data_IF_849311655402
#
_entry.id   IF_849311655402
#
_cell.length_a   1.000
_cell.length_b   1.000
_cell.length_c   1.000
_cell.angle_alpha   90.00
_cell.angle_beta   90.00
_cell.angle_gamma   90.00
#
_symmetry.space_group_name_H-M   'P 1'
#
loop_
_entity.id
_entity.type
_entity.pdbx_description
1 polymer ?
#
# COMPACT_ATOMS: atom_id res chain seq x y z
N UNK A 1 -7.25 -3.66 -14.56
CA UNK A 1 -7.44 -4.63 -14.95
C UNK A 1 -5.47 -5.26 -15.52
N UNK A 2 -5.07 -4.50 -16.49
CA UNK A 2 -3.57 -4.99 -16.86
C UNK A 2 -2.47 -5.06 -15.74
N UNK A 3 -2.94 -4.43 -14.13
CA UNK A 3 -1.72 -4.78 -13.39
C UNK A 3 -1.78 -5.98 -12.82
N UNK A 4 -3.45 -6.72 -12.43
CA UNK A 4 -3.66 -8.13 -11.78
C UNK A 4 -3.50 -9.02 -13.00
N UNK A 5 -3.43 -8.57 -14.38
CA UNK A 5 -2.98 -9.86 -15.00
C UNK A 5 -1.61 -10.09 -15.23
N UNK A 6 -0.68 -8.81 -14.77
CA UNK A 6 0.92 -8.80 -14.62
C UNK A 6 0.92 -9.62 -13.72
N UNK A 7 0.84 -9.25 -12.18
CA UNK A 7 0.98 -9.91 -10.99
C UNK A 7 0.72 -11.18 -11.00
N UNK A 8 -0.14 -12.49 -11.65
CA UNK A 8 -0.87 -13.36 -11.86
C UNK A 8 -0.47 -14.37 -12.66
N UNK A 9 0.19 -13.65 -13.50
CA UNK A 9 1.20 -14.31 -14.67
C UNK A 9 2.55 -14.59 -13.79
N UNK A 10 2.84 -14.10 -12.65
CA UNK A 10 3.99 -14.85 -12.26
C UNK A 10 4.15 -15.94 -11.34
N UNK A 11 4.65 -17.05 -11.72
CA UNK A 11 4.44 -18.64 -11.16
C UNK A 11 4.22 -18.63 -9.57
N UNK A 12 5.07 -17.58 -8.48
CA UNK A 12 4.75 -17.56 -7.34
C UNK A 12 4.32 -16.32 -6.78
N UNK A 13 3.61 -15.73 -7.12
CA UNK A 13 2.74 -14.53 -7.18
C UNK A 13 2.17 -14.93 -5.31
N UNK A 14 2.59 -14.08 -4.21
CA UNK A 14 1.64 -14.10 -3.20
C UNK A 14 0.94 -12.94 -2.85
N UNK A 15 -0.14 -12.67 -2.53
CA UNK A 15 -1.14 -11.17 -2.59
C UNK A 15 -1.50 -11.24 -1.02
N UNK A 16 -1.50 -9.97 -0.56
CA UNK A 16 -2.25 -9.81 0.46
C UNK A 16 -3.82 -8.82 0.13
N UNK A 17 -4.34 -8.54 0.62
CA UNK A 17 -5.26 -7.11 0.48
C UNK A 17 -4.64 -6.06 1.49
N UNK A 18 -4.88 -4.94 0.77
CA UNK A 18 -4.89 -3.16 1.78
C UNK A 18 -6.18 -2.66 2.08
N UNK A 19 -6.50 -2.05 2.29
CA UNK A 19 -7.46 -0.87 2.48
C UNK A 19 -8.09 -0.63 1.23
N UNK A 20 -7.40 0.00 -0.01
CA UNK A 20 -7.97 0.20 -1.40
C UNK A 20 -8.48 -1.27 -1.57
N UNK A 21 -8.39 -2.23 -1.38
CA UNK A 21 -9.28 -3.39 -2.17
C UNK A 21 -10.34 -3.46 -1.50
N UNK A 22 -10.44 -3.54 0.08
CA UNK A 22 -11.44 -3.34 1.13
C UNK A 22 -12.44 -2.08 0.66
N UNK A 23 -12.03 -1.06 0.18
CA UNK A 23 -13.30 0.01 -0.21
C UNK A 23 -13.35 -0.18 -1.18
N UNK A 24 -12.31 -0.79 -2.67
CA UNK A 24 -13.40 -1.25 -3.20
C UNK A 24 -14.69 -1.91 -3.72
N UNK A 25 -13.89 -3.46 -2.95
CA UNK A 25 -15.55 -4.52 -2.65
C UNK A 25 -16.78 -4.12 -1.76
N UNK A 26 -16.54 -3.19 -0.64
CA UNK A 26 -17.51 -3.31 0.51
C UNK A 26 -17.85 -1.76 0.46
N UNK A 27 -17.79 -0.68 -0.51
CA UNK A 27 -18.23 0.71 -0.41
C UNK A 27 -17.67 1.23 0.50
N UNK A 28 -16.95 0.78 1.44
CA UNK A 28 -16.14 1.91 2.76
C UNK A 28 -15.32 2.87 1.55
N UNK A 29 -15.10 4.16 2.36
CA UNK A 29 -14.26 5.26 1.26
C UNK A 29 -13.32 5.87 2.86
N UNK A 30 -12.06 6.43 2.19
CA UNK A 30 -10.98 6.94 3.00
C UNK A 30 -11.71 8.63 3.18
N UNK A 31 -11.57 8.78 4.25
CA UNK A 31 -12.01 10.25 4.98
C UNK A 31 -12.05 11.76 3.43
N UNK A 32 -13.22 12.60 3.50
CA UNK A 32 -14.59 12.31 4.44
C UNK A 32 -15.59 11.57 4.25
N UNK A 33 -15.90 11.69 5.05
CA UNK A 33 -17.70 10.89 5.15
C UNK A 33 -18.74 11.60 4.90
N UNK A 34 -20.07 11.51 4.40
CA UNK A 34 -21.29 12.30 4.14
C UNK A 34 -21.08 13.43 5.61
N UNK A 35 -21.26 12.17 6.17
CA UNK A 35 -21.59 13.60 7.87
C UNK A 35 -20.69 14.71 8.21
N UNK A 36 -19.41 14.20 7.57
CA UNK A 36 -18.38 15.51 7.45
C UNK A 36 -18.72 16.38 6.39
N UNK A 37 -19.06 16.36 4.84
CA UNK A 37 -19.58 17.19 4.51
C UNK A 37 -20.96 17.80 4.78
N UNK A 38 -21.94 17.57 5.23
CA UNK A 38 -22.90 18.17 6.18
C UNK A 38 -22.25 18.99 7.12
N UNK A 39 -21.33 18.81 8.20
CA UNK A 39 -20.72 19.79 8.98
C UNK A 39 -19.76 20.73 8.15
N UNK A 40 -18.72 20.64 7.13
CA UNK A 40 -18.29 21.33 6.69
C UNK A 40 -18.41 20.94 4.81
N UNK A 41 -19.18 21.82 3.99
CA UNK A 41 -19.61 21.90 2.90
C UNK A 41 -18.58 21.79 2.03
N UNK A 42 -17.41 22.36 2.26
CA UNK A 42 -16.34 22.68 1.42
C UNK A 42 -15.68 21.20 0.97
N UNK A 43 -16.16 20.33 1.93
CA UNK A 43 -15.65 18.94 1.67
C UNK A 43 -16.10 18.00 0.60
N UNK A 44 -17.22 18.45 -0.10
CA UNK A 44 -17.76 17.83 -1.00
C UNK A 44 -17.03 17.31 -2.41
N UNK A 45 -15.81 18.64 -2.79
CA UNK A 45 -15.69 18.08 -4.12
C UNK A 45 -14.55 17.01 -3.65
N UNK A 46 -13.99 16.84 -2.11
CA UNK A 46 -12.75 15.97 -2.01
C UNK A 46 -13.47 13.89 -1.81
N UNK A 47 -14.85 14.36 -1.16
CA UNK A 47 -15.90 13.20 -1.45
C UNK A 47 -15.82 12.95 -2.96
N UNK A 48 -16.45 14.19 -3.23
CA UNK A 48 -17.21 13.29 -4.87
C UNK A 48 -15.52 12.67 -5.79
N UNK A 49 -14.57 13.17 -5.49
CA UNK A 49 -13.44 12.97 -6.14
C UNK A 49 -13.14 11.42 -6.08
N UNK A 50 -12.84 11.19 -4.53
CA UNK A 50 -13.02 9.71 -3.85
C UNK A 50 -13.96 8.82 -4.34
N UNK A 51 -15.33 8.98 -4.05
CA UNK A 51 -16.33 8.35 -4.95
C UNK A 51 -15.80 7.95 -6.35
N UNK A 52 -15.57 9.22 -6.88
CA UNK A 52 -14.94 8.75 -8.45
C UNK A 52 -14.17 8.04 -8.93
N UNK A 53 -13.21 7.93 -8.04
CA UNK A 53 -11.70 7.27 -8.42
C UNK A 53 -12.65 5.49 -7.65
N UNK A 54 -12.65 5.34 -6.74
CA UNK A 54 -12.89 4.39 -6.13
C UNK A 54 -14.40 3.43 -7.41
N UNK A 55 -15.18 4.48 -7.49
CA UNK A 55 -16.20 3.76 -8.62
C UNK A 55 -15.63 3.51 -9.66
N UNK A 56 -14.41 3.89 -10.50
CA UNK A 56 -14.08 3.91 -11.90
C UNK A 56 -13.63 2.62 -11.39
N UNK A 57 -12.78 2.31 -10.48
CA UNK A 57 -11.25 1.00 -9.87
C UNK A 57 -13.02 -0.37 -9.83
N UNK A 58 -13.91 0.26 -9.04
CA UNK A 58 -14.87 -1.14 -9.05
C UNK A 58 -15.73 -1.70 -10.36
N UNK A 59 -15.80 -0.38 -11.16
CA UNK A 59 -16.46 -0.46 -12.41
C UNK A 59 -15.46 -1.40 -13.51
N UNK A 60 -14.28 -1.25 -13.58
CA UNK A 60 -13.19 -1.89 -14.05
C UNK A 60 -12.66 -2.93 -13.86
N UNK A 61 -13.06 -3.33 -12.44
CA UNK A 61 -12.54 -4.54 -12.04
C UNK A 61 -13.71 -5.75 -12.19
N UNK A 62 -14.90 -5.26 -11.74
CA UNK A 62 -15.68 -5.90 -12.17
C UNK A 62 -16.08 -6.15 -13.90
N UNK A 63 -16.25 -5.00 -14.49
CA UNK A 63 -16.27 -5.75 -16.05
C UNK A 63 -14.94 -7.02 -16.41
N UNK A 64 -14.11 -7.04 -15.77
CA UNK A 64 -12.95 -7.67 -16.36
C UNK A 64 -12.62 -8.73 -15.28
N UNK A 65 -13.73 -9.08 -14.49
CA UNK A 65 -13.67 -10.72 -13.39
C UNK A 65 -13.06 -10.70 -12.64
N UNK A 66 -12.22 -9.54 -11.90
CA UNK A 66 -11.27 -9.33 -10.59
C UNK A 66 -11.96 -9.30 -9.56
N UNK A 67 -13.34 -9.16 -8.79
CA UNK A 67 -13.73 -8.75 -7.61
C UNK A 67 -13.62 -10.17 -6.93
N UNK A 68 -14.18 -10.54 -7.52
CA UNK A 68 -14.22 -12.63 -6.53
C UNK A 68 -12.35 -12.77 -6.25
N UNK A 69 -11.68 -12.57 -6.98
CA UNK A 69 -9.93 -12.79 -6.41
C UNK A 69 -9.77 -11.60 -5.27
N UNK A 70 -10.27 -10.10 -5.66
CA UNK A 70 -9.66 -9.83 -4.94
C UNK A 70 -10.51 -9.88 -3.11
N UNK A 71 -11.36 -10.50 -2.74
CA UNK A 71 -12.02 -10.56 -2.16
C UNK A 71 -11.45 -11.99 -1.87
N UNK A 72 -11.06 -12.72 -2.42
CA UNK A 72 -9.88 -14.29 -1.73
C UNK A 72 -8.65 -13.71 -1.20
N UNK A 73 -8.58 -12.62 -1.03
CA UNK A 73 -7.11 -11.80 -0.58
C UNK A 73 -7.11 -12.40 0.94
N UNK A 74 -6.12 -13.17 1.36
CA UNK A 74 -5.67 -12.95 3.05
C UNK A 74 -5.48 -11.54 3.03
N UNK A 75 -5.88 -11.28 4.56
CA UNK A 75 -5.22 -10.12 5.35
C UNK A 75 -3.44 -10.36 5.09
N UNK A 76 -3.00 -11.42 5.47
CA UNK A 76 -1.60 -11.76 6.36
C UNK A 76 -0.80 -12.77 5.30
N UNK A 77 -0.14 -12.72 5.59
CA UNK A 77 0.95 -13.45 4.36
C UNK A 77 1.81 -14.15 5.33
N UNK A 78 2.26 -15.27 5.98
CA UNK A 78 2.93 -15.76 7.05
C UNK A 78 3.84 -17.04 6.28
N UNK A 79 5.32 -16.80 6.28
CA UNK A 79 6.35 -17.75 5.85
C UNK A 79 6.97 -17.93 6.64
N UNK A 80 8.18 -19.60 6.48
CA UNK A 80 8.51 -19.24 7.01
C UNK A 80 10.27 -19.40 5.84
N UNK A 81 11.21 -18.54 6.41
CA UNK A 81 12.39 -18.62 6.05
C UNK A 81 13.32 -20.00 5.81
N UNK A 82 14.42 -20.24 4.98
CA UNK A 82 15.22 -21.25 4.49
C UNK A 82 15.90 -21.01 6.34
N UNK A 83 16.26 -19.95 6.79
CA UNK A 83 17.22 -20.11 8.01
C UNK A 83 16.49 -20.20 9.61
N UNK A 84 14.73 -20.76 8.95
CA UNK A 84 14.35 -20.61 9.97
C UNK A 84 13.15 -19.27 10.43
N UNK A 85 13.63 -18.23 10.25
CA UNK A 85 12.82 -17.27 10.56
C UNK A 85 11.55 -17.27 10.22
N UNK A 86 10.76 -16.53 10.83
CA UNK A 86 9.30 -15.91 10.65
C UNK A 86 8.87 -15.17 9.90
N UNK A 87 8.75 -14.83 9.02
CA UNK A 87 8.53 -13.75 7.95
C UNK A 87 6.41 -13.28 8.07
N UNK A 88 6.48 -12.27 8.31
CA UNK A 88 4.62 -11.83 8.23
C UNK A 88 4.76 -10.90 7.30
N UNK A 89 4.18 -10.71 6.08
CA UNK A 89 3.79 -9.54 5.25
C UNK A 89 2.31 -9.12 5.77
N UNK A 90 2.08 -7.87 5.37
CA UNK A 90 1.07 -7.34 5.82
C UNK A 90 0.42 -6.24 5.18
N UNK A 91 -0.49 -5.71 4.92
CA UNK A 91 -0.64 -3.76 4.70
C UNK A 91 -0.27 -2.88 5.31
N UNK A 92 -0.66 -3.05 6.81
CA UNK A 92 -0.79 -1.68 7.68
C UNK A 92 -0.07 -2.15 8.99
N UNK A 93 -0.22 -2.67 9.67
CA UNK A 93 0.28 -3.76 10.51
C UNK A 93 -0.34 -5.15 10.83
N UNK A 94 0.35 -5.80 11.87
CA UNK A 94 -0.35 -7.50 12.30
C UNK A 94 -1.99 -7.05 12.72
N UNK A 95 -2.91 -7.80 11.97
CA UNK A 95 -4.33 -7.85 11.99
C UNK A 95 -5.19 -6.83 11.28
N UNK A 96 -4.41 -5.41 10.79
CA UNK A 96 -4.95 -4.26 10.32
C UNK A 96 -4.27 -3.84 8.97
N UNK A 97 -5.57 -3.62 8.17
CA UNK A 97 -5.32 -3.31 6.74
C UNK A 97 -5.65 -1.68 6.24
N UNK A 98 -5.70 -1.12 7.58
CA UNK A 98 -5.70 0.31 7.41
C UNK A 98 -5.00 1.03 8.90
N UNK A 99 -5.18 2.06 8.95
CA UNK A 99 -5.00 3.16 10.32
C UNK A 99 -3.78 3.18 10.45
N UNK A 100 -3.28 3.29 11.61
CA UNK A 100 -1.76 3.91 11.34
C UNK A 100 -0.76 2.41 11.04
N UNK A 101 -0.06 3.06 10.33
CA UNK A 101 1.31 2.03 9.96
C UNK A 101 2.96 2.78 10.36
N UNK A 102 3.19 1.63 10.08
CA UNK A 102 4.92 2.04 10.35
C UNK A 102 5.60 3.35 9.24
N UNK A 103 6.07 4.21 10.07
CA UNK A 103 7.04 5.58 9.14
C UNK A 103 7.68 5.70 10.66
N UNK A 104 8.23 7.17 9.81
CA UNK A 104 9.33 7.95 10.61
C UNK A 104 8.66 8.45 11.83
N UNK A 105 9.58 8.80 12.72
CA UNK A 105 9.32 9.38 13.99
C UNK A 105 7.76 8.49 14.93
N UNK A 106 7.58 8.01 14.69
CA UNK A 106 6.84 6.77 15.48
C UNK A 106 7.55 6.69 16.90
N UNK A 107 6.60 6.63 18.11
CA UNK A 107 7.41 6.86 19.80
C UNK A 107 7.64 4.96 19.69
N UNK A 108 8.44 4.39 20.72
CA UNK A 108 8.43 3.15 21.05
C UNK A 108 7.07 2.16 21.56
N UNK A 109 6.36 3.52 22.30
CA UNK A 109 4.66 3.04 22.43
C UNK A 109 4.10 3.04 21.35
N UNK A 110 4.21 3.89 20.58
CA UNK A 110 3.60 3.79 19.40
C UNK A 110 3.77 2.18 18.54
N UNK A 111 5.23 1.69 18.46
CA UNK A 111 5.38 0.91 17.96
C UNK A 111 5.02 -0.83 18.04
N UNK A 112 5.27 -0.60 19.27
CA UNK A 112 4.86 -1.55 20.83
C UNK A 112 3.52 -1.81 20.32
N UNK A 113 2.43 -0.93 20.60
CA UNK A 113 1.01 -1.02 19.72
C UNK A 113 0.43 -1.19 18.66
N UNK A 114 1.74 -0.76 17.80
CA UNK A 114 0.93 -1.41 16.18
C UNK A 114 1.64 -2.79 15.61
N UNK A 115 2.72 -3.72 17.27
CA UNK A 115 3.34 -4.81 16.60
C UNK A 115 3.51 -5.37 17.83
N UNK A 116 2.26 -5.01 19.09
CA UNK A 116 2.01 -6.26 20.18
C UNK A 116 1.83 -7.53 19.70
N UNK A 117 2.19 -8.60 20.88
CA UNK A 117 1.92 -9.67 20.51
C UNK A 117 2.45 -10.62 19.32
N UNK A 118 3.00 -9.97 18.53
CA UNK A 118 3.20 -10.14 16.91
C UNK A 118 4.93 -11.36 17.25
N UNK A 119 4.46 -12.53 16.72
CA UNK A 119 5.20 -13.97 16.76
C UNK A 119 6.13 -13.68 16.10
N UNK A 120 6.58 -12.97 14.49
CA UNK A 120 7.00 -13.12 13.58
C UNK A 120 8.59 -12.56 14.07
N UNK A 121 9.84 -13.07 13.50
CA UNK A 121 11.27 -12.48 13.76
C UNK A 121 11.43 -11.19 12.46
N UNK A 122 10.31 -10.80 11.69
CA UNK A 122 10.33 -10.11 10.09
C UNK A 122 8.98 -9.78 10.09
N UNK A 123 8.92 -8.82 9.88
CA UNK A 123 7.08 -7.89 9.41
C UNK A 123 7.64 -7.03 8.29
N UNK A 124 6.91 -7.45 7.42
CA UNK A 124 7.19 -6.86 6.12
C UNK A 124 5.68 -5.48 5.86
N UNK A 125 5.50 -4.88 5.82
CA UNK A 125 4.78 -3.40 5.68
C UNK A 125 4.47 -2.65 4.72
N UNK A 126 3.48 -1.62 3.84
CA UNK A 126 3.33 -1.08 3.26
C UNK A 126 2.90 0.04 3.71
N UNK A 127 1.52 0.24 3.03
CA UNK A 127 0.33 1.40 3.98
C UNK A 127 0.93 3.02 4.04
N UNK A 128 1.89 3.18 4.40
CA UNK A 128 2.57 4.33 4.71
C UNK A 128 3.63 5.47 3.88
N UNK A 129 4.13 4.31 2.45
CA UNK A 129 4.70 4.23 1.41
C UNK A 129 6.04 5.02 1.63
N UNK A 130 6.33 5.04 2.83
CA UNK A 130 7.59 4.88 2.88
C UNK A 130 8.96 4.13 3.43
N UNK A 131 10.00 4.16 2.39
CA UNK A 131 10.68 2.90 2.45
C UNK A 131 11.41 3.11 3.54
N UNK A 132 11.74 2.38 5.20
CA UNK A 132 12.19 2.13 6.47
C UNK A 132 12.52 0.85 6.41
N UNK A 133 13.57 0.50 7.72
CA UNK A 133 13.53 -0.30 8.38
C UNK A 133 14.59 -0.05 9.72
N UNK A 134 13.83 -1.03 10.61
CA UNK A 134 14.27 -0.54 11.85
C UNK A 134 14.22 -2.37 12.42
N UNK A 135 14.98 -2.06 13.98
CA UNK A 135 14.60 -3.50 15.09
C UNK A 135 14.05 -2.33 16.09
N UNK A 136 12.95 -3.63 16.00
CA UNK A 136 11.99 -3.20 17.62
C UNK A 136 11.26 -4.00 18.48
N UNK A 137 12.05 -4.40 20.03
CA UNK A 137 11.69 -5.65 20.64
C UNK A 137 11.95 -6.58 19.79
N UNK A 138 13.28 -7.59 19.10
CA UNK A 138 13.99 -8.00 18.47
C UNK A 138 13.42 -8.39 17.41
N UNK A 139 12.46 -7.33 17.04
CA UNK A 139 11.43 -7.81 15.44
C UNK A 139 11.84 -6.70 14.49
N UNK A 140 12.21 -7.47 13.21
CA UNK A 140 13.15 -6.94 12.18
C UNK A 140 11.87 -6.16 11.27
N UNK A 141 11.88 -5.23 11.86
CA UNK A 141 10.59 -4.50 10.76
C UNK A 141 10.41 -3.41 9.58
N UNK A 142 10.08 -3.82 8.61
CA UNK A 142 10.98 -3.44 7.14
C UNK A 142 9.45 -2.71 6.49
N UNK A 143 9.35 -1.38 6.27
CA UNK A 143 8.01 -0.82 5.37
C UNK A 143 8.67 -0.75 3.66
N UNK A 144 8.39 -1.32 2.42
CA UNK A 144 8.70 -1.59 1.68
C UNK A 144 8.56 -0.21 0.75
N UNK A 145 8.59 0.33 1.34
CA UNK A 145 7.91 2.12 0.43
C UNK A 145 6.86 1.44 -0.38
N UNK A 146 6.95 2.16 -1.42
CA UNK A 146 5.59 2.49 -2.74
C UNK A 146 6.14 2.17 -4.06
N UNK A 147 5.33 1.25 -4.68
CA UNK A 147 5.96 1.49 -6.50
C UNK A 147 5.43 2.52 -7.30
N UNK A 148 4.12 2.75 -6.93
CA UNK A 148 4.11 4.17 -7.74
C UNK A 148 3.71 5.31 -7.20
N UNK A 149 3.35 5.31 -5.74
CA UNK A 149 3.19 6.80 -4.83
C UNK A 149 4.13 6.67 -3.28
N UNK A 150 5.14 6.64 -3.92
CA UNK A 150 6.29 6.81 -2.57
C UNK A 150 6.28 8.48 -2.48
N UNK A 151 6.51 8.81 -1.20
CA UNK A 151 5.95 9.92 -0.23
C UNK A 151 7.29 10.72 -0.41
N UNK A 152 8.79 10.06 -0.22
CA UNK A 152 10.36 10.50 -0.42
C UNK A 152 10.62 11.20 -1.24
N UNK A 153 11.50 11.61 -1.39
CA UNK A 153 12.37 12.98 -2.26
C UNK A 153 12.84 11.69 -3.75
N UNK A 154 12.98 10.40 -3.22
CA UNK A 154 13.34 9.49 -4.51
C UNK A 154 12.21 9.08 -4.99
N UNK A 155 11.33 9.71 -6.17
CA UNK A 155 10.40 9.07 -6.49
C UNK A 155 10.14 7.93 -7.41
N UNK A 156 11.22 7.01 -7.54
CA UNK A 156 11.43 5.83 -8.41
C UNK A 156 10.41 4.63 -7.61
N UNK A 157 10.42 3.73 -8.27
CA UNK A 157 9.24 2.57 -7.78
C UNK A 157 10.51 1.69 -6.32
N UNK A 158 10.22 1.82 -5.36
CA UNK A 158 10.56 1.16 -4.12
C UNK A 158 9.87 -0.08 -3.81
N UNK A 159 11.05 -1.47 -3.78
CA UNK A 159 10.63 -2.47 -3.35
C UNK A 159 11.78 -3.26 -2.21
N UNK A 160 11.33 -4.38 -1.81
CA UNK A 160 12.91 -4.94 -1.24
C UNK A 160 13.18 -6.82 -1.62
N UNK A 161 14.51 -6.25 -1.84
CA UNK A 161 14.95 -8.02 -2.38
C UNK A 161 15.01 -8.62 -0.99
N UNK A 162 14.22 -9.79 -0.83
CA UNK A 162 14.68 -10.28 0.04
C UNK A 162 15.28 -12.20 -0.27
N UNK A 163 16.69 -11.79 -0.31
CA UNK A 163 17.74 -13.46 -0.03
C UNK A 163 17.63 -13.59 1.38
N UNK A 164 17.43 -15.19 0.98
CA UNK A 164 17.50 -16.18 2.05
C UNK A 164 17.96 -17.32 1.95
N UNK A 165 19.19 -18.52 2.73
CA UNK A 165 19.31 -19.36 2.75
C UNK A 165 19.29 -19.77 4.19
N UNK A 166 19.58 -21.26 4.01
CA UNK A 166 20.01 -22.19 5.79
C UNK A 166 21.10 -21.12 6.18
N UNK A 167 22.13 -20.33 6.05
CA UNK A 167 23.02 -19.52 7.05
C UNK A 167 22.34 -18.38 7.07
N UNK A 168 21.51 -17.19 6.83
CA UNK A 168 20.67 -16.28 7.29
C UNK A 168 20.21 -15.98 6.18
N UNK A 169 19.35 -14.49 6.06
CA UNK A 169 18.46 -13.82 5.56
C UNK A 169 19.14 -12.25 5.47
N UNK A 170 19.11 -11.48 4.26
CA UNK A 170 19.01 -10.56 3.95
C UNK A 170 17.90 -9.33 3.17
N UNK A 171 17.63 -8.67 3.71
CA UNK A 171 16.75 -7.54 3.17
C UNK A 171 17.72 -6.28 2.31
N UNK A 172 17.34 -5.74 1.04
CA UNK A 172 17.92 -4.90 0.05
C UNK A 172 16.71 -3.89 -0.20
N UNK A 173 16.93 -2.52 0.25
CA UNK A 173 15.59 -1.60 -0.43
C UNK A 173 16.29 -1.40 -1.80
N UNK A 174 15.30 -1.54 -3.05
CA UNK A 174 15.47 -1.37 -4.27
C UNK A 174 14.81 -0.08 -5.23
N UNK A 175 15.14 0.59 -6.07
CA UNK A 175 14.63 1.62 -6.61
C UNK A 175 14.68 1.27 -7.93
N UNK A 176 13.48 1.69 -8.59
CA UNK A 176 13.62 1.22 -10.31
C UNK A 176 13.26 2.38 -10.70
N UNK A 177 13.83 3.01 -11.61
CA UNK A 177 12.99 4.65 -12.52
C UNK A 177 12.02 3.46 -13.43
N UNK A 178 11.09 4.37 -13.85
CA UNK A 178 10.18 4.31 -14.47
C UNK A 178 9.44 5.14 -15.16
N UNK A 179 8.74 5.01 -16.22
CA UNK A 179 8.29 6.51 -17.26
C UNK A 179 7.17 6.75 -16.43
N UNK A 180 6.72 7.73 -15.54
CA UNK A 180 5.85 8.31 -15.19
C UNK A 180 4.89 9.64 -16.35
N UNK A 181 5.91 10.04 -17.33
CA UNK A 181 4.74 11.15 -18.10
C UNK A 181 4.08 9.88 -18.55
N UNK A 182 4.60 8.67 -19.03
CA UNK A 182 3.51 7.34 -19.86
C UNK A 182 2.21 7.25 -18.75
N UNK A 183 2.17 7.55 -17.76
CA UNK A 183 1.33 7.44 -16.86
C UNK A 183 -0.07 8.06 -16.59
N UNK A 184 1.17 9.23 -16.63
CA UNK A 184 0.18 10.70 -16.66
C UNK A 184 -0.75 10.89 -18.12
N UNK A 185 0.04 10.68 -19.17
CA UNK A 185 -0.39 10.51 -20.35
C UNK A 185 -1.70 9.55 -20.48
N UNK A 186 -1.64 8.30 -19.77
CA UNK A 186 -2.57 6.66 -19.71
C UNK A 186 -3.85 7.84 -19.13
N UNK A 187 -3.78 8.41 -18.07
CA UNK A 187 -4.58 8.89 -16.94
C UNK A 187 -5.50 9.53 -18.25
N UNK A 188 -4.88 11.12 -18.59
CA UNK A 188 -5.48 11.82 -19.32
C UNK A 188 -6.14 10.31 -20.55
N UNK A 189 -5.33 9.74 -21.70
CA UNK A 189 -6.20 9.16 -22.42
C UNK A 189 -7.47 8.37 -22.09
N UNK A 190 -7.63 7.47 -20.88
CA UNK A 190 -8.85 6.78 -20.49
C UNK A 190 -9.35 8.02 -20.15
N UNK A 191 -9.09 9.33 -19.83
CA UNK A 191 -10.04 10.56 -19.31
C UNK A 191 -10.36 9.91 -17.26
N UNK A 192 -9.78 9.34 -16.63
CA UNK A 192 -9.80 9.10 -15.43
C UNK A 192 -10.16 10.22 -14.39
N UNK A 193 -11.56 9.35 -13.75
CA UNK A 193 -12.72 10.68 -13.44
C UNK A 193 -12.20 11.27 -12.27
N UNK A 194 -10.57 11.05 -11.56
CA UNK A 194 -9.96 11.59 -10.61
C UNK A 194 -8.36 11.74 -10.79
N UNK A 195 -7.98 12.05 -12.46
CA UNK A 195 -6.99 12.33 -13.07
C UNK A 195 -6.41 13.73 -12.04
N UNK A 196 -7.08 14.66 -12.25
CA UNK A 196 -6.57 15.62 -11.27
C UNK A 196 -6.18 15.65 -9.95
N UNK A 197 -6.73 14.64 -9.14
CA UNK A 197 -6.07 14.11 -7.65
C UNK A 197 -4.85 13.21 -8.19
N UNK A 198 -4.31 12.05 -8.93
CA UNK A 198 -3.43 11.51 -8.92
C UNK A 198 -2.32 11.82 -9.75
N UNK A 199 -2.34 12.78 -10.80
CA UNK A 199 -0.85 13.14 -11.76
C UNK A 199 -0.56 13.82 -10.48
N UNK A 200 -0.77 14.78 -9.42
CA UNK A 200 0.13 15.17 -8.92
C UNK A 200 1.32 13.93 -7.85
N UNK A 201 0.75 12.87 -7.37
CA UNK A 201 1.64 12.20 -7.33
C UNK A 201 2.83 11.42 -8.19
N UNK A 202 2.43 11.74 -9.63
CA UNK A 202 3.49 11.70 -10.47
C UNK A 202 4.07 12.57 -10.51
N UNK A 203 3.39 13.84 -10.18
CA UNK A 203 4.62 15.09 -10.82
C UNK A 203 5.47 15.19 -9.42
N UNK A 204 5.54 14.88 -7.86
CA UNK A 204 6.00 14.44 -7.13
C UNK A 204 5.48 15.93 -5.61
N UNK A 205 4.66 16.45 -6.11
CA UNK A 205 3.78 17.28 -5.53
C UNK A 205 3.33 16.56 -4.18
N UNK A 206 3.10 15.64 -3.32
CA UNK A 206 2.60 14.99 -2.45
C UNK A 206 3.67 15.07 -1.13
N UNK A 207 3.07 15.22 -0.09
CA UNK A 207 4.09 15.14 1.05
C UNK A 207 2.74 14.33 2.07
N UNK A 208 3.17 13.39 2.66
CA UNK A 208 1.79 12.88 3.67
C UNK A 208 1.66 13.92 4.34
N UNK A 209 0.26 13.23 4.82
CA UNK A 209 -0.59 14.48 6.38
C UNK A 209 0.80 14.73 7.41
N UNK A 210 1.39 13.61 7.70
CA UNK A 210 2.39 13.29 8.48
C UNK A 210 4.26 13.52 8.68
N UNK A 211 3.86 14.33 7.24
CA UNK A 211 5.28 14.92 7.27
C UNK A 211 5.32 16.70 7.09
N UNK A 212 5.33 17.09 8.42
CA UNK A 212 5.47 18.26 9.15
C UNK A 212 7.27 18.71 9.04
#
# INVERSE_FOLDING_TARGET
VGVLERLTALPNVRCTYGNTERYVLDGRRPWPQVEDVLAEPSLMPRLLQIARNFGWTEGALAAAGWLDWLAELPLELALTLPDGAKLLGVHASPGHFDGHGLRPGLKPEQLDALFDGCPADLVCVGHTHWAMQLVHNDIHLVNLGSVSNPVEEDWRASYVLLEADEAGHKLTHRRAAYDRSAVIEMLEKVRHPARDHIIPFFQGWQKPSWHD
#
